data_IF_054663062695
#
_entry.id   IF_054663062695
#
_cell.length_a   1.000
_cell.length_b   1.000
_cell.length_c   1.000
_cell.angle_alpha   90.00
_cell.angle_beta   90.00
_cell.angle_gamma   90.00
#
_symmetry.space_group_name_H-M   'P 1'
#
loop_
_entity.id
_entity.type
_entity.pdbx_description
1 polymer ?
#
# COMPACT_ATOMS: atom_id res chain seq x y z
N UNK A 1 50.28 -11.66 4.12
CA UNK A 1 49.92 -10.36 4.87
C UNK A 1 48.20 -10.96 3.97
N UNK A 2 47.25 -12.31 3.93
CA UNK A 2 46.13 -13.07 3.35
C UNK A 2 44.57 -12.80 4.63
N UNK A 3 45.25 -12.94 6.06
CA UNK A 3 44.26 -13.58 6.86
C UNK A 3 43.23 -12.31 7.79
N UNK A 4 43.80 -11.17 7.10
CA UNK A 4 42.55 -9.72 7.24
C UNK A 4 41.46 -9.69 6.58
N UNK A 5 41.52 -10.26 5.26
CA UNK A 5 40.31 -10.34 4.54
C UNK A 5 39.17 -11.31 4.36
N UNK A 6 39.18 -11.99 5.33
CA UNK A 6 37.93 -12.99 5.97
C UNK A 6 37.20 -12.87 6.52
N UNK A 7 37.88 -11.44 7.61
CA UNK A 7 37.21 -11.08 8.87
C UNK A 7 35.97 -10.13 8.16
N UNK A 8 35.90 -9.58 7.16
CA UNK A 8 35.35 -8.46 7.32
C UNK A 8 34.18 -8.85 6.45
N UNK A 9 34.60 -9.97 5.84
CA UNK A 9 32.51 -10.85 5.07
C UNK A 9 31.94 -11.35 6.25
N UNK A 10 32.06 -11.51 7.66
CA UNK A 10 31.84 -12.33 8.45
C UNK A 10 30.21 -11.39 8.97
N UNK A 11 30.75 -10.20 8.96
CA UNK A 11 30.40 -9.00 9.94
C UNK A 11 29.12 -8.31 8.88
N UNK A 12 28.68 -8.61 7.70
CA UNK A 12 27.58 -8.15 6.99
C UNK A 12 26.91 -9.10 6.97
N UNK A 13 26.63 -10.09 7.12
CA UNK A 13 25.33 -11.39 7.26
C UNK A 13 24.73 -11.25 8.33
N UNK A 14 24.90 -10.21 9.28
CA UNK A 14 23.88 -10.06 10.67
C UNK A 14 22.52 -9.68 10.87
N UNK A 15 22.67 -8.82 9.98
CA UNK A 15 21.24 -7.49 9.92
C UNK A 15 20.47 -7.55 8.74
N UNK A 16 19.71 -8.45 8.84
CA UNK A 16 18.24 -8.10 7.65
C UNK A 16 17.09 -8.79 8.27
N UNK A 17 16.84 -8.89 9.46
CA UNK A 17 15.48 -9.34 10.67
C UNK A 17 14.71 -8.41 9.90
N UNK A 18 13.91 -8.85 9.17
CA UNK A 18 12.54 -7.93 8.44
C UNK A 18 11.68 -8.64 9.81
N UNK A 19 11.00 -7.66 10.31
CA UNK A 19 10.13 -7.70 11.45
C UNK A 19 8.50 -8.25 10.92
N UNK A 20 8.38 -9.24 11.17
CA UNK A 20 7.56 -10.34 10.76
C UNK A 20 6.14 -9.81 11.65
N UNK A 21 5.25 -9.39 11.66
CA UNK A 21 3.88 -9.20 12.59
C UNK A 21 3.75 -10.81 13.03
N UNK A 22 4.44 -10.98 13.84
CA UNK A 22 3.96 -12.75 14.77
C UNK A 22 2.62 -12.29 15.76
N UNK A 23 1.95 -11.20 15.72
CA UNK A 23 1.17 -11.22 16.59
C UNK A 23 -0.25 -10.62 16.39
N UNK A 24 -1.18 -11.02 17.03
CA UNK A 24 -2.41 -10.72 16.02
C UNK A 24 -3.03 -9.27 16.48
N UNK A 25 -2.44 -8.88 18.01
CA UNK A 25 -2.66 -7.44 18.31
C UNK A 25 -2.29 -6.21 17.86
N UNK A 26 -1.36 -6.69 17.13
CA UNK A 26 -0.09 -5.71 16.09
C UNK A 26 0.01 -5.66 14.74
N UNK A 27 -1.74 -6.73 13.81
CA UNK A 27 -1.94 -6.38 12.77
C UNK A 27 -3.10 -6.03 12.52
N UNK A 28 -3.08 -4.37 11.77
CA UNK A 28 -3.82 -3.87 11.41
C UNK A 28 -4.31 -3.93 9.62
N UNK A 29 -5.98 -4.16 9.61
CA UNK A 29 -6.24 -4.25 8.35
C UNK A 29 -6.85 -3.67 8.19
N UNK A 30 -7.54 -3.23 6.82
CA UNK A 30 -8.11 -2.19 6.15
C UNK A 30 -9.70 -2.76 6.71
N UNK A 31 -10.96 -1.98 6.45
CA UNK A 31 -12.59 -2.44 6.36
C UNK A 31 -12.66 -3.36 5.49
N UNK A 32 -12.93 -4.57 5.88
CA UNK A 32 -13.35 -5.69 4.93
C UNK A 32 -11.95 -6.44 5.42
N UNK A 33 -10.97 -6.73 5.47
CA UNK A 33 -10.24 -7.65 5.99
C UNK A 33 -9.97 -8.23 7.47
N UNK A 34 -9.71 -9.34 7.55
CA UNK A 34 -9.51 -10.00 8.98
C UNK A 34 -7.68 -10.21 8.92
N UNK A 35 -7.35 -9.96 10.53
CA UNK A 35 -5.78 -10.80 10.64
C UNK A 35 -6.33 -11.95 10.51
N UNK A 36 -5.24 -12.69 9.42
CA UNK A 36 -5.25 -14.42 9.61
C UNK A 36 -3.95 -14.67 9.56
N UNK A 37 -3.41 -16.14 10.33
CA UNK A 37 -2.55 -16.34 9.98
C UNK A 37 -1.88 -16.97 8.59
N UNK A 38 -0.69 -16.30 8.58
CA UNK A 38 -0.10 -17.00 7.11
C UNK A 38 0.05 -17.89 7.07
N UNK A 39 0.93 -18.92 6.42
CA UNK A 39 1.58 -19.84 6.58
C UNK A 39 2.54 -19.85 7.12
N UNK A 40 3.29 -19.07 7.14
CA UNK A 40 4.91 -19.02 7.46
C UNK A 40 4.94 -18.56 9.18
N UNK A 41 3.67 -18.23 9.92
CA UNK A 41 3.59 -17.79 10.99
C UNK A 41 3.09 -16.30 11.12
N UNK A 42 3.36 -15.42 9.98
CA UNK A 42 3.02 -14.22 10.06
C UNK A 42 1.60 -13.78 10.23
N UNK A 43 1.22 -12.82 9.95
CA UNK A 43 0.05 -12.68 10.18
C UNK A 43 -0.34 -11.89 8.90
N UNK A 44 -1.33 -11.77 7.85
CA UNK A 44 -1.59 -11.31 6.51
C UNK A 44 -3.54 -10.58 7.04
N UNK A 45 -3.87 -9.77 5.87
CA UNK A 45 -4.52 -9.33 6.01
C UNK A 45 -5.40 -9.93 4.98
N UNK A 46 -6.81 -11.10 5.01
CA UNK A 46 -7.28 -11.13 4.42
C UNK A 46 -8.88 -10.74 4.05
N UNK A 47 -9.06 -10.64 2.87
CA UNK A 47 -10.57 -9.92 2.20
C UNK A 47 -11.40 -10.93 2.37
N UNK A 48 -12.53 -10.28 3.07
CA UNK A 48 -13.56 -11.09 3.33
C UNK A 48 -14.36 -11.89 2.07
N UNK A 49 -14.65 -10.80 1.20
CA UNK A 49 -15.37 -10.88 0.10
C UNK A 49 -14.57 -10.78 -1.38
N UNK A 50 -13.42 -10.40 -1.67
CA UNK A 50 -12.86 -10.60 -2.82
C UNK A 50 -11.40 -11.40 -2.54
N UNK A 51 -11.64 -12.49 -1.57
CA UNK A 51 -10.45 -13.39 -1.15
C UNK A 51 -8.31 -12.68 -1.92
N UNK A 52 -8.99 -11.74 -1.29
CA UNK A 52 -7.25 -10.92 -1.38
C UNK A 52 -6.48 -11.15 -0.27
N UNK A 53 -5.11 -11.12 -0.35
CA UNK A 53 -4.07 -11.06 0.66
C UNK A 53 -3.26 -9.72 0.74
N UNK A 54 -3.12 -9.56 1.62
CA UNK A 54 -2.59 -8.60 1.97
C UNK A 54 -1.53 -8.00 3.43
N UNK A 55 -0.35 -7.96 3.13
CA UNK A 55 0.38 -7.22 4.41
C UNK A 55 -0.56 -6.52 5.53
N UNK A 56 0.05 -6.89 6.84
CA UNK A 56 -0.34 -5.81 7.53
C UNK A 56 0.06 -4.44 7.62
N UNK A 57 -0.73 -3.71 8.18
CA UNK A 57 -0.61 -2.21 8.92
C UNK A 57 -0.06 -1.08 7.31
N UNK A 58 -0.51 -1.91 5.97
CA UNK A 58 -0.53 -0.92 4.73
C UNK A 58 -1.06 0.26 4.65
N UNK A 59 -0.94 1.19 4.39
CA UNK A 59 -1.45 2.48 3.86
C UNK A 59 -2.98 1.87 3.40
N UNK A 60 -4.15 2.53 3.90
CA UNK A 60 -5.28 2.90 3.54
C UNK A 60 -5.17 3.79 2.37
N UNK A 61 -6.26 3.25 1.18
CA UNK A 61 -6.39 4.15 -0.01
C UNK A 61 -7.28 5.27 -0.09
N UNK A 62 -6.75 6.55 0.04
CA UNK A 62 -8.25 7.63 0.29
C UNK A 62 -8.88 7.55 -0.58
N UNK A 63 -10.15 7.95 -0.32
CA UNK A 63 -11.40 8.50 -0.54
C UNK A 63 -11.23 9.13 -1.64
N UNK A 64 -11.39 9.57 -3.15
CA UNK A 64 -11.57 10.46 -4.26
C UNK A 64 -12.77 10.74 -3.56
N UNK A 65 -12.27 12.77 -3.23
CA UNK A 65 -13.30 13.86 -2.74
C UNK A 65 -13.32 14.34 -4.00
N UNK A 66 -14.66 14.16 -4.56
CA UNK A 66 -15.00 15.22 -5.73
C UNK A 66 -16.56 16.29 -5.16
N UNK A 67 -15.94 17.54 -5.35
CA UNK A 67 -17.13 18.68 -5.45
C UNK A 67 -17.96 18.60 -7.06
N UNK A 68 -19.23 19.00 -7.42
CA UNK A 68 -20.20 18.67 -8.07
C UNK A 68 -19.70 17.26 -8.91
N UNK A 69 -19.11 16.17 -8.79
CA UNK A 69 -19.11 15.24 -9.65
C UNK A 69 -20.26 14.25 -9.37
N UNK A 70 -20.75 13.48 -10.48
CA UNK A 70 -21.64 12.65 -10.48
C UNK A 70 -21.17 10.97 -9.99
N UNK A 71 -19.73 10.46 -10.18
CA UNK A 71 -19.28 9.69 -10.46
C UNK A 71 -17.68 9.83 -9.87
N UNK A 72 -17.27 8.66 -9.24
CA UNK A 72 -15.64 8.53 -9.16
C UNK A 72 -15.02 7.53 -10.44
N UNK A 73 -14.24 7.63 -10.93
CA UNK A 73 -14.08 6.77 -12.15
C UNK A 73 -12.38 6.60 -11.98
N UNK A 74 -11.91 5.49 -12.03
CA UNK A 74 -10.45 4.69 -11.85
C UNK A 74 -10.52 4.19 -12.88
N UNK A 75 -9.32 4.40 -13.68
CA UNK A 75 -8.58 3.82 -14.69
C UNK A 75 -6.77 3.69 -14.47
N UNK A 76 -6.47 3.78 -15.06
CA UNK A 76 -5.06 3.23 -15.52
C UNK A 76 -4.48 4.78 -14.64
N UNK A 77 -4.70 5.91 -14.88
CA UNK A 77 -3.72 6.95 -14.66
C UNK A 77 -3.87 6.87 -13.12
N UNK A 78 -5.49 6.16 -12.08
CA UNK A 78 -5.81 6.60 -11.08
C UNK A 78 -7.03 7.01 -10.61
N UNK A 79 -7.69 6.75 -9.57
CA UNK A 79 -9.17 7.58 -9.51
C UNK A 79 -9.04 9.06 -9.86
N UNK A 80 -10.08 9.47 -10.29
CA UNK A 80 -10.21 11.27 -10.89
C UNK A 80 -12.35 11.60 -10.85
N UNK A 81 -12.59 12.59 -10.63
CA UNK A 81 -13.57 12.84 -10.61
C UNK A 81 -14.26 13.27 -12.23
N UNK A 82 -15.29 12.69 -12.55
CA UNK A 82 -16.41 12.77 -13.56
C UNK A 82 -17.51 13.49 -12.99
N UNK A 83 -18.30 14.18 -14.28
CA UNK A 83 -19.27 14.88 -14.35
C UNK A 83 -19.75 13.92 -15.35
N UNK A 84 -20.95 13.26 -15.83
CA UNK A 84 -21.57 12.56 -17.07
C UNK A 84 -22.89 13.56 -17.22
N UNK A 85 -23.60 13.56 -18.43
CA UNK A 85 -24.71 14.50 -18.90
C UNK A 85 -25.42 13.44 -19.83
N UNK A 86 -26.08 13.06 -19.71
CA UNK A 86 -27.08 11.84 -20.93
C UNK A 86 -26.47 10.73 -21.13
N UNK A 87 -25.52 9.99 -20.09
CA UNK A 87 -25.09 9.08 -20.40
C UNK A 87 -23.08 9.34 -20.71
N UNK A 88 -23.33 10.10 -21.13
CA UNK A 88 -21.87 11.20 -21.71
C UNK A 88 -21.20 10.95 -20.74
N UNK A 89 -19.69 11.00 -20.46
CA UNK A 89 -18.89 11.96 -20.01
C UNK A 89 -18.37 13.65 -20.20
N UNK A 90 -18.88 14.37 -19.87
CA UNK A 90 -18.71 15.99 -20.08
C UNK A 90 -17.62 16.42 -19.24
N UNK A 91 -17.29 16.26 -18.08
CA UNK A 91 -16.24 16.71 -17.41
C UNK A 91 -15.23 15.70 -16.91
N UNK A 92 -14.08 15.98 -16.53
CA UNK A 92 -13.10 15.03 -15.69
C UNK A 92 -11.99 15.93 -15.06
N UNK A 93 -12.00 15.68 -13.72
CA UNK A 93 -10.48 16.43 -13.10
C UNK A 93 -10.14 15.55 -11.80
N UNK A 94 -8.78 15.93 -11.50
CA UNK A 94 -8.39 15.11 -10.35
C UNK A 94 -9.24 14.97 -8.83
N UNK A 95 -9.39 13.70 -8.41
CA UNK A 95 -9.36 14.23 -7.13
C UNK A 95 -9.04 15.67 -5.91
N UNK A 96 -9.71 16.18 -5.30
CA UNK A 96 -10.04 17.19 -4.92
C UNK A 96 -8.83 17.20 -3.38
N UNK A 97 -8.79 15.73 -2.59
CA UNK A 97 -8.11 15.87 -1.44
C UNK A 97 -6.57 15.58 -1.65
N UNK A 98 -5.63 16.24 -2.24
CA UNK A 98 -4.64 16.22 -3.20
C UNK A 98 -3.52 15.72 -2.01
N UNK A 99 -3.73 16.90 -0.54
CA UNK A 99 -2.81 16.12 0.71
C UNK A 99 -2.95 14.53 0.95
N UNK A 100 -4.31 14.24 1.16
CA UNK A 100 -4.39 12.44 1.56
C UNK A 100 -3.42 11.81 0.88
N UNK A 101 -3.59 12.34 -0.37
CA UNK A 101 -2.85 11.47 -1.94
C UNK A 101 -1.56 11.31 -1.39
N UNK A 102 -1.05 12.42 -1.25
CA UNK A 102 0.43 12.82 -1.32
C UNK A 102 1.09 12.05 0.09
N UNK A 103 -0.11 11.77 1.18
CA UNK A 103 0.76 11.27 2.28
C UNK A 103 0.53 9.43 2.01
N UNK A 104 -0.58 9.66 1.41
CA UNK A 104 -0.40 8.22 0.95
C UNK A 104 0.47 7.49 0.13
N UNK A 105 0.75 8.21 -1.26
CA UNK A 105 1.95 8.01 -2.04
C UNK A 105 3.20 7.52 -1.05
N UNK A 106 3.61 8.51 -0.28
CA UNK A 106 4.85 8.40 0.75
C UNK A 106 4.89 7.47 1.36
N UNK A 107 3.76 7.17 2.38
CA UNK A 107 3.42 6.32 3.07
C UNK A 107 3.76 4.55 2.27
N UNK A 108 3.21 4.53 1.36
CA UNK A 108 3.11 3.74 -0.04
C UNK A 108 4.69 2.88 -0.56
N UNK A 109 5.00 4.38 -0.88
CA UNK A 109 6.83 4.28 -1.18
C UNK A 109 7.78 3.94 -0.17
N UNK A 110 7.31 3.96 1.22
CA UNK A 110 8.22 3.40 1.89
C UNK A 110 8.16 2.05 2.51
N UNK A 111 6.87 1.77 2.11
CA UNK A 111 6.38 0.31 2.75
C UNK A 111 6.92 -0.48 1.87
N UNK A 112 6.98 -0.15 0.09
CA UNK A 112 7.33 -1.36 -0.74
C UNK A 112 8.65 -1.07 -1.24
N UNK A 113 9.27 -0.28 -0.87
CA UNK A 113 10.76 0.00 -1.22
C UNK A 113 10.87 -0.06 -2.49
N UNK A 114 9.97 0.26 -3.85
CA UNK A 114 10.21 0.73 -5.30
C UNK A 114 10.99 2.29 -5.24
N UNK A 115 12.96 1.66 -5.83
CA UNK A 115 13.45 2.58 -6.03
C UNK A 115 12.53 3.10 -7.07
N UNK A 116 11.77 4.64 -6.23
CA UNK A 116 11.51 5.65 -7.48
C UNK A 116 12.46 6.05 -8.69
N UNK A 117 12.68 5.08 -9.41
CA UNK A 117 13.66 5.84 -10.52
C UNK A 117 12.93 5.67 -11.57
N UNK A 118 12.10 6.59 -12.05
CA UNK A 118 11.43 7.58 -12.78
C UNK A 118 11.95 7.22 -14.19
#
# INVERSE_FOLDING_TARGET
MKILIFCLVSYICLIHSWATVTSNGTCRCHRGFIATPGKSGEYMCYGLYLKIIMPCNTPEYPLCKCTNATAVVVDATGPRCSKFKTGKESEKWPCENTEEWAVFKERWAIMFRRSAIA
#
